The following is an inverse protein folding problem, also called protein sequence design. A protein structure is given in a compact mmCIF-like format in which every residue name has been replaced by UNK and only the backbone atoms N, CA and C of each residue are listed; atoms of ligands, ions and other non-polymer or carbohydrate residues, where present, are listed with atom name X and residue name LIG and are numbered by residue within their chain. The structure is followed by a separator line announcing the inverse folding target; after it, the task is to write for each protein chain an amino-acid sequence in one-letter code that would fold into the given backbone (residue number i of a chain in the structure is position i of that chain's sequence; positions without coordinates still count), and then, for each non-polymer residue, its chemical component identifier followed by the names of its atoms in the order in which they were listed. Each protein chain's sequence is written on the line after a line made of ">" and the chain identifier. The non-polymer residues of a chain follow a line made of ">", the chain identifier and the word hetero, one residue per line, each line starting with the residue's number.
data_IF_846440177933
#
_entry.id   IF_846440177933
#
_cell.length_a   1.000
_cell.length_b   1.000
_cell.length_c   1.000
_cell.angle_alpha   90.00
_cell.angle_beta   90.00
_cell.angle_gamma   90.00
#
_symmetry.space_group_name_H-M   'P 1'
#
loop_
_entity.id
_entity.type
_entity.pdbx_description
1 polymer ?
#
# COMPACT_ATOMS: atom_id res chain seq x y z
N UNK A 1 4.43 19.77 -16.19
CA UNK A 1 3.64 19.65 -14.57
C UNK A 1 2.27 20.20 -14.75
N UNK A 2 1.65 20.94 -15.71
CA UNK A 2 0.40 21.37 -16.20
C UNK A 2 -0.69 20.28 -16.50
N UNK A 3 0.02 19.13 -17.78
CA UNK A 3 -0.57 18.06 -18.03
C UNK A 3 -0.50 17.21 -16.77
N UNK A 4 0.37 16.76 -15.77
CA UNK A 4 -0.06 15.74 -14.73
C UNK A 4 -0.58 16.30 -13.98
N UNK A 5 -0.73 17.54 -13.41
CA UNK A 5 -2.20 18.00 -12.59
C UNK A 5 -3.47 17.68 -12.94
N UNK A 6 -3.31 18.16 -14.19
CA UNK A 6 -4.75 17.89 -14.90
C UNK A 6 -5.24 16.34 -14.77
N UNK A 7 -3.97 15.13 -15.14
CA UNK A 7 -4.70 14.11 -14.78
C UNK A 7 -4.67 13.82 -14.10
N UNK A 8 -4.31 14.22 -12.64
CA UNK A 8 -4.30 13.54 -10.96
C UNK A 8 -5.79 14.68 -10.94
N UNK A 9 -6.36 15.31 -11.21
CA UNK A 9 -7.62 15.71 -11.29
C UNK A 9 -8.43 14.86 -11.61
N UNK A 10 -8.30 14.49 -12.63
CA UNK A 10 -9.05 13.48 -13.69
C UNK A 10 -9.15 12.30 -12.31
N UNK A 11 -8.16 11.84 -12.45
CA UNK A 11 -7.92 10.70 -11.76
C UNK A 11 -8.89 10.62 -10.21
N UNK A 12 -8.68 11.89 -9.44
CA UNK A 12 -9.42 12.13 -8.32
C UNK A 12 -10.61 12.16 -8.64
N UNK A 13 -11.19 13.06 -9.38
CA UNK A 13 -12.31 12.79 -9.81
C UNK A 13 -13.27 11.29 -9.88
N UNK A 14 -12.58 10.28 -11.12
CA UNK A 14 -12.93 9.44 -11.10
C UNK A 14 -13.15 8.47 -9.55
N UNK A 15 -12.01 8.45 -8.52
CA UNK A 15 -12.76 7.95 -7.54
C UNK A 15 -14.01 8.17 -7.06
N UNK A 16 -14.23 9.32 -7.39
CA UNK A 16 -15.82 10.06 -6.50
C UNK A 16 -16.63 9.41 -7.27
N UNK A 17 -16.80 8.70 -8.88
CA UNK A 17 -17.78 8.55 -9.66
C UNK A 17 -18.05 7.25 -9.43
N UNK A 18 -17.58 6.70 -8.64
CA UNK A 18 -17.46 5.28 -8.81
C UNK A 18 -18.66 4.72 -7.87
N UNK A 19 -19.44 3.31 -8.33
CA UNK A 19 -20.72 2.51 -8.34
C UNK A 19 -20.89 2.71 -6.98
N UNK A 20 -21.36 2.56 -5.99
CA UNK A 20 -21.78 2.11 -4.48
C UNK A 20 -21.13 0.74 -4.09
N UNK A 21 -20.98 -0.03 -4.91
CA UNK A 21 -20.67 -1.58 -5.07
C UNK A 21 -19.28 -1.98 -4.95
N UNK A 22 -18.94 -0.80 -5.92
CA UNK A 22 -16.80 -0.50 -5.75
C UNK A 22 -16.72 -0.07 -4.43
N UNK A 23 -17.26 0.35 -3.65
CA UNK A 23 -16.35 0.83 -2.38
C UNK A 23 -16.24 0.02 -1.42
N UNK A 24 -14.92 0.38 -0.71
CA UNK A 24 -14.59 -0.68 0.22
C UNK A 24 -15.13 -0.31 1.89
N UNK A 25 -14.99 -1.13 2.17
CA UNK A 25 -15.70 -1.04 4.07
C UNK A 25 -14.23 -1.21 4.75
N UNK A 26 -14.23 -0.34 5.48
CA UNK A 26 -13.16 -0.78 6.70
C UNK A 26 -14.12 -1.44 7.85
N UNK A 27 -13.33 -2.40 8.32
CA UNK A 27 -13.74 -3.77 9.76
C UNK A 27 -13.30 -3.51 10.35
N UNK A 28 -12.07 -2.71 10.67
CA UNK A 28 -11.59 -2.70 12.07
C UNK A 28 -9.90 -2.25 11.77
N UNK A 29 -9.34 -2.35 12.71
CA UNK A 29 -7.86 -1.77 12.66
C UNK A 29 -7.33 -2.73 13.71
N UNK A 30 -5.97 -3.60 13.27
CA UNK A 30 -5.05 -3.50 13.94
C UNK A 30 -4.02 -2.55 14.64
N UNK A 31 -4.10 -2.85 16.16
CA UNK A 31 -3.01 -2.05 16.89
C UNK A 31 -1.71 -2.49 17.42
N UNK A 32 -0.96 -2.06 17.34
CA UNK A 32 0.43 -2.32 18.09
C UNK A 32 0.80 -3.36 19.40
N UNK A 33 -1.04 -2.11 19.97
CA UNK A 33 -0.94 -2.56 21.78
C UNK A 33 -1.82 -3.55 22.29
N UNK A 34 -2.69 -3.95 20.66
CA UNK A 34 -3.78 -5.21 20.94
C UNK A 34 -3.63 -6.74 21.14
N UNK A 35 -2.07 -6.59 20.51
CA UNK A 35 -1.57 -7.99 20.56
C UNK A 35 -0.13 -8.52 21.02
N UNK A 36 -0.29 -9.43 21.49
CA UNK A 36 1.09 -10.74 21.88
C UNK A 36 1.51 -11.29 20.23
N UNK A 37 1.67 -9.85 19.71
CA UNK A 37 2.14 -10.68 17.98
C UNK A 37 3.43 -11.21 18.30
N UNK A 38 3.73 -12.53 18.78
CA UNK A 38 4.77 -13.15 18.78
C UNK A 38 5.52 -13.06 17.74
N UNK A 39 5.30 -12.71 16.43
CA UNK A 39 5.67 -12.92 15.11
C UNK A 39 5.96 -11.34 14.48
N UNK A 40 6.96 -11.00 14.14
CA UNK A 40 7.21 -9.25 13.58
C UNK A 40 6.55 -9.23 12.09
N UNK A 41 4.90 -9.63 12.29
CA UNK A 41 4.07 -8.79 10.49
C UNK A 41 3.53 -7.41 10.76
N UNK A 42 4.64 -7.00 11.15
CA UNK A 42 3.98 -4.53 11.24
C UNK A 42 3.53 -4.43 10.16
N UNK A 43 3.38 -5.39 9.08
CA UNK A 43 2.36 -4.69 7.68
C UNK A 43 1.11 -5.36 7.72
N UNK A 44 0.80 -5.74 9.15
CA UNK A 44 -1.03 -5.96 9.05
C UNK A 44 -1.16 -4.86 10.74
N UNK A 45 -0.63 -3.78 10.90
CA UNK A 45 -0.97 -2.37 11.79
C UNK A 45 -1.50 -1.98 10.70
N UNK A 46 -2.73 -1.13 11.04
CA UNK A 46 -3.51 0.34 11.23
C UNK A 46 -4.84 -0.75 10.54
N UNK A 47 -5.25 0.29 9.64
CA UNK A 47 -6.75 0.57 9.06
C UNK A 47 -7.10 -1.09 8.08
N UNK A 48 -7.81 -1.91 8.51
CA UNK A 48 -8.27 -3.04 7.80
C UNK A 48 -9.47 -3.01 7.09
N UNK A 49 -9.41 -2.69 5.47
CA UNK A 49 -10.69 -2.37 4.62
C UNK A 49 -10.94 -3.64 3.64
N UNK A 50 -12.25 -3.99 3.54
CA UNK A 50 -12.18 -5.31 1.97
C UNK A 50 -13.27 -4.67 1.22
N UNK A 51 -13.12 -5.71 0.32
CA UNK A 51 -14.07 -5.04 -1.06
C UNK A 51 -14.84 -6.23 -1.47
N UNK A 52 -15.73 -5.87 -2.45
CA UNK A 52 -16.70 -7.40 -2.64
C UNK A 52 -16.05 -8.62 -3.54
N UNK A 53 -14.60 -7.94 -3.98
CA UNK A 53 -14.18 -9.35 -4.29
C UNK A 53 -12.25 -8.61 -5.46
N UNK A 54 -11.51 -9.74 -5.32
CA UNK A 54 -10.11 -9.15 -5.41
C UNK A 54 -9.38 -8.24 -6.68
N UNK A 55 -10.55 -8.10 -7.40
CA UNK A 55 -10.56 -7.42 -8.91
C UNK A 55 -11.18 -5.82 -8.42
N UNK A 56 -11.81 -5.66 -7.91
CA UNK A 56 -12.35 -4.70 -7.30
C UNK A 56 -10.93 -4.04 -6.60
N UNK A 57 -10.61 -4.48 -5.57
CA UNK A 57 -9.44 -4.34 -4.56
C UNK A 57 -7.99 -3.75 -5.71
N UNK A 58 -8.19 -4.63 -6.44
CA UNK A 58 -6.99 -4.41 -7.64
C UNK A 58 -7.20 -3.23 -8.44
N UNK A 59 -8.25 -2.77 -8.74
CA UNK A 59 -8.46 -1.76 -9.57
C UNK A 59 -8.16 -0.35 -9.14
N UNK A 60 -8.92 -0.47 -7.31
CA UNK A 60 -8.63 1.15 -6.55
C UNK A 60 -7.41 0.67 -6.38
N UNK A 61 -6.05 -0.04 -6.38
CA UNK A 61 -4.76 -0.48 -5.80
C UNK A 61 -3.89 0.00 -7.44
N UNK A 62 -4.77 -0.23 -7.99
CA UNK A 62 -3.72 0.19 -9.70
C UNK A 62 -3.85 1.58 -9.64
N UNK A 63 -5.67 2.50 -9.64
CA UNK A 63 -5.47 3.39 -9.41
C UNK A 63 -5.03 4.17 -8.45
N UNK A 64 -4.96 4.30 -7.08
CA UNK A 64 -4.00 5.16 -6.26
C UNK A 64 -2.31 4.59 -6.37
N UNK A 65 -1.82 3.88 -6.88
CA UNK A 65 -0.58 3.43 -7.81
C UNK A 65 -0.46 4.80 -8.82
N UNK A 66 -0.95 4.48 -9.25
CA UNK A 66 -1.11 5.60 -10.91
C UNK A 66 -0.94 6.90 -10.47
N UNK A 67 -1.62 7.23 -9.17
CA UNK A 67 -1.84 8.73 -8.41
C UNK A 67 -0.62 8.73 -8.38
N UNK A 68 -0.02 7.74 -7.37
CA UNK A 68 1.13 8.08 -6.38
C UNK A 68 2.11 8.35 -7.66
N UNK A 69 2.25 7.34 -8.35
CA UNK A 69 3.53 7.63 -9.20
C UNK A 69 3.56 9.54 -9.84
N UNK A 70 2.45 9.64 -10.00
CA UNK A 70 1.92 11.42 -10.85
C UNK A 70 2.25 12.01 -9.72
N UNK A 71 1.61 11.78 -9.01
CA UNK A 71 2.41 12.67 -7.57
C UNK A 71 3.71 12.92 -7.46
N UNK A 72 4.06 11.84 -7.59
CA UNK A 72 5.59 11.89 -7.01
C UNK A 72 6.58 12.46 -8.46
N UNK A 73 5.74 12.49 -9.88
CA UNK A 73 6.58 13.09 -10.88
C UNK A 73 6.48 14.92 -10.71
N UNK A 74 4.79 14.98 -9.94
CA UNK A 74 4.87 16.82 -9.99
C UNK A 74 5.48 17.18 -8.82
N UNK A 75 6.36 16.29 -7.71
CA UNK A 75 7.01 16.73 -6.60
C UNK A 75 8.65 16.80 -7.51
N UNK A 76 9.11 15.46 -7.64
CA UNK A 76 10.58 15.64 -8.29
C UNK A 76 10.68 17.08 -9.50
N UNK A 77 9.47 17.43 -10.37
CA UNK A 77 9.25 18.30 -11.18
C UNK A 77 9.57 19.95 -10.34
N UNK A 78 8.84 19.87 -9.41
CA UNK A 78 8.56 21.09 -8.71
C UNK A 78 10.48 21.04 -7.90
N UNK A 79 10.72 19.98 -6.88
CA UNK A 79 11.81 20.23 -6.54
C UNK A 79 13.06 20.72 -7.26
N UNK A 80 12.91 20.53 -8.90
CA UNK A 80 14.06 21.25 -9.97
C UNK A 80 13.71 22.24 -10.05
N UNK A 81 12.88 23.28 -9.58
CA UNK A 81 11.92 24.42 -10.05
C UNK A 81 12.61 25.37 -8.33
N UNK A 82 12.66 24.53 -7.76
CA UNK A 82 12.88 25.03 -6.50
C UNK A 82 11.37 25.54 -5.81
N UNK A 83 10.52 24.84 -6.29
CA UNK A 83 8.92 25.39 -5.89
C UNK A 83 8.07 24.36 -4.48
N UNK A 84 9.12 23.66 -4.21
CA UNK A 84 8.80 22.11 -3.24
C UNK A 84 7.73 22.80 -2.72
N UNK A 85 7.68 24.11 -1.70
CA UNK A 85 6.82 24.41 -0.86
C UNK A 85 5.58 24.65 -0.82
N UNK A 86 4.78 24.60 -1.67
CA UNK A 86 3.91 24.92 -2.24
C UNK A 86 2.83 23.55 -2.40
N UNK A 87 3.45 22.25 -2.44
CA UNK A 87 3.13 20.79 -2.72
C UNK A 87 2.79 19.72 -1.43
N UNK A 88 2.20 20.84 -0.43
CA UNK A 88 2.09 20.06 0.82
C UNK A 88 0.65 19.43 0.54
N UNK A 89 -0.13 19.80 -0.10
CA UNK A 89 -1.34 19.20 -0.39
C UNK A 89 -1.43 17.77 -1.01
N UNK A 90 -0.07 17.89 -1.92
CA UNK A 90 0.01 16.51 -2.92
C UNK A 90 0.86 15.63 -1.96
N UNK A 91 1.63 16.15 -1.22
CA UNK A 91 2.32 14.84 -0.08
C UNK A 91 1.02 14.38 1.16
N UNK A 92 0.55 15.42 1.79
CA UNK A 92 -0.72 14.44 2.00
C UNK A 92 -1.58 13.80 1.54
N UNK A 93 -1.67 14.13 0.13
CA UNK A 93 -3.09 13.16 -0.15
C UNK A 93 -2.10 11.52 -0.95
N UNK A 94 -0.61 12.22 -1.00
CA UNK A 94 0.21 10.53 -1.50
C UNK A 94 0.23 9.53 0.05
N UNK A 95 0.24 10.27 0.60
CA UNK A 95 0.19 10.18 2.59
C UNK A 95 -1.15 8.79 2.37
N UNK A 96 -1.65 9.39 2.42
CA UNK A 96 -3.38 8.98 2.24
C UNK A 96 -3.70 7.47 1.53
N UNK A 97 -3.13 7.69 0.16
CA UNK A 97 -3.18 6.71 -1.19
C UNK A 97 -2.09 5.65 -0.37
N UNK A 98 -1.21 5.67 -0.02
CA UNK A 98 -0.16 4.85 0.61
C UNK A 98 -0.72 3.94 1.69
N UNK A 99 -0.97 4.86 2.99
CA UNK A 99 -2.39 4.43 3.63
C UNK A 99 -3.84 3.29 3.02
N UNK A 100 -4.26 3.78 2.68
CA UNK A 100 -5.26 3.36 2.04
C UNK A 100 -4.70 1.99 1.14
N UNK A 101 -3.39 1.93 0.31
CA UNK A 101 -2.87 0.34 -0.14
C UNK A 101 -2.22 -0.37 0.75
N UNK A 102 -2.13 0.07 1.84
CA UNK A 102 -1.39 -0.50 2.91
C UNK A 102 -3.09 -1.59 3.72
N UNK A 103 -3.75 -0.26 3.73
CA UNK A 103 -5.19 -1.07 4.40
C UNK A 103 -6.05 -2.34 3.84
N UNK A 104 -5.71 -1.96 2.63
CA UNK A 104 -6.56 -3.66 1.85
C UNK A 104 -5.31 -4.38 1.79
N UNK A 105 -3.90 -4.76 2.64
CA UNK A 105 -2.56 -5.69 2.63
C UNK A 105 -3.60 -7.03 2.96
N UNK A 106 -4.64 -7.02 4.12
CA UNK A 106 -5.50 -8.26 4.84
C UNK A 106 -6.11 -8.67 4.09
N UNK A 107 -7.06 -7.91 3.47
CA UNK A 107 -7.68 -8.60 2.41
C UNK A 107 -7.63 -9.38 1.16
N UNK A 108 -6.01 -9.14 0.78
CA UNK A 108 -5.45 -9.61 -0.17
C UNK A 108 -4.52 -10.57 0.54
N UNK A 109 -3.73 -10.72 1.57
CA UNK A 109 -2.83 -11.54 1.95
C UNK A 109 -3.28 -12.39 3.01
N UNK A 110 -4.22 -12.55 3.48
CA UNK A 110 -4.92 -13.33 4.46
C UNK A 110 -6.05 -14.27 4.35
N UNK A 111 -6.41 -15.10 4.00
CA UNK A 111 -7.57 -15.82 4.66
C UNK A 111 -8.46 -15.48 5.93
N UNK A 112 -10.34 -15.29 5.50
CA UNK A 112 -10.72 -14.94 6.84
C UNK A 112 -10.54 -13.97 7.15
N UNK A 113 -10.35 -12.53 7.09
CA UNK A 113 -10.13 -11.37 7.22
C UNK A 113 -11.08 -10.80 8.22
N UNK A 114 -12.28 -11.25 8.48
CA UNK A 114 -13.48 -10.35 9.35
C UNK A 114 -13.28 -11.59 10.73
N UNK A 115 -13.10 -12.56 10.77
CA UNK A 115 -12.81 -13.47 12.08
C UNK A 115 -11.71 -13.00 12.15
N UNK A 116 -10.79 -12.12 11.83
CA UNK A 116 -9.15 -12.01 12.26
C UNK A 116 -9.34 -10.89 13.26
N UNK A 117 -10.25 -9.68 12.63
CA UNK A 117 -9.99 -8.64 13.33
C UNK A 117 -11.00 -9.21 14.28
N UNK A 118 -12.18 -9.64 15.01
CA UNK A 118 -12.70 -10.26 15.54
C UNK A 118 -11.91 -10.71 16.53
N UNK A 119 -11.05 -12.00 15.90
CA UNK A 119 -10.25 -12.38 17.25
C UNK A 119 -9.15 -11.31 17.25
N UNK A 120 -8.67 -10.37 17.13
CA UNK A 120 -8.11 -9.34 17.82
C UNK A 120 -8.22 -8.73 18.66
N UNK A 121 -9.87 -8.07 18.00
CA UNK A 121 -10.39 -7.51 19.13
C UNK A 121 -10.87 -8.24 20.28
N UNK A 122 -11.36 -9.29 20.36
CA UNK A 122 -11.12 -10.39 21.69
C UNK A 122 -10.32 -10.97 22.51
N UNK A 123 -8.66 -10.73 22.14
CA UNK A 123 -7.61 -11.14 22.94
C UNK A 123 -7.79 -12.99 21.99
N UNK A 124 -8.86 -13.40 21.29
CA UNK A 124 -8.57 -15.06 20.88
C UNK A 124 -7.13 -15.47 20.35
N UNK A 125 -7.02 -16.52 20.33
CA UNK A 125 -5.37 -17.03 19.95
C UNK A 125 -5.31 -16.07 18.31
N UNK A 126 -4.57 -15.48 17.86
CA UNK A 126 -4.29 -15.30 16.30
C UNK A 126 -3.94 -15.52 15.79
N UNK A 127 -3.77 -16.10 14.61
CA UNK A 127 -3.36 -16.63 13.65
C UNK A 127 -3.33 -16.59 12.13
N UNK A 128 -2.16 -15.65 11.49
CA UNK A 128 -2.21 -15.73 10.14
C UNK A 128 -2.46 -16.75 9.35
N UNK A 129 -3.37 -16.43 8.62
CA UNK A 129 -3.39 -17.68 7.18
C UNK A 129 -3.01 -16.97 6.20
N UNK A 130 -2.52 -17.68 5.17
CA UNK A 130 -1.96 -17.07 3.93
C UNK A 130 -3.07 -17.09 2.91
N UNK A 131 -4.07 -16.26 2.51
CA UNK A 131 -4.73 -16.04 1.60
C UNK A 131 -4.94 -16.51 0.04
N UNK A 132 -5.82 -16.65 -0.65
CA UNK A 132 -5.46 -16.96 -2.31
C UNK A 132 -4.28 -16.49 -3.02
N UNK A 133 -3.28 -17.17 -3.66
CA UNK A 133 -1.98 -16.62 -4.25
C UNK A 133 -2.18 -15.58 -5.46
N UNK A 134 -3.85 -15.58 -5.55
CA UNK A 134 -3.82 -14.42 -6.22
C UNK A 134 -4.04 -13.29 -5.69
N UNK A 135 -4.09 -13.30 -4.73
CA UNK A 135 -4.35 -11.55 -3.62
C UNK A 135 -3.00 -11.53 -3.98
N UNK A 136 -1.54 -11.76 -3.88
CA UNK A 136 -0.59 -12.06 -3.81
C UNK A 136 -0.39 -11.06 -5.12
N UNK A 137 -0.35 -12.21 -6.01
CA UNK A 137 0.39 -11.67 -7.44
C UNK A 137 -0.77 -10.39 -7.95
N UNK A 138 -1.83 -10.07 -7.79
CA UNK A 138 -2.34 -8.58 -8.42
C UNK A 138 -2.10 -7.44 -6.98
N UNK A 139 -1.67 -7.57 -5.72
CA UNK A 139 -0.75 -6.45 -4.87
C UNK A 139 0.65 -6.13 -5.80
N UNK A 140 1.60 -7.35 -5.99
CA UNK A 140 2.78 -7.44 -6.18
C UNK A 140 3.28 -6.11 -6.35
N UNK A 141 2.87 -5.47 -7.73
CA UNK A 141 3.10 -4.64 -8.75
C UNK A 141 2.64 -3.51 -7.53
N UNK A 142 1.48 -2.77 -7.36
CA UNK A 142 1.56 -1.98 -6.29
C UNK A 142 2.13 -1.91 -5.19
N UNK A 143 2.50 -2.59 -4.54
CA UNK A 143 3.49 -2.79 -3.28
C UNK A 143 4.96 -2.75 -3.72
N UNK A 144 5.69 -2.71 -5.00
CA UNK A 144 7.03 -2.96 -5.27
C UNK A 144 7.01 -1.43 -6.04
N UNK A 145 6.31 -1.00 -6.53
CA UNK A 145 5.95 0.25 -7.11
C UNK A 145 6.51 1.24 -5.61
N UNK A 146 5.54 1.30 -4.93
CA UNK A 146 4.91 2.37 -3.92
C UNK A 146 6.15 2.27 -2.68
N UNK A 147 6.57 1.28 -2.75
CA UNK A 147 8.11 1.16 -2.05
C UNK A 147 9.30 1.73 -2.38
N UNK A 148 9.24 2.00 -3.51
CA UNK A 148 10.45 2.72 -4.31
C UNK A 148 10.34 4.28 -4.64
N UNK A 149 9.26 4.85 -4.66
CA UNK A 149 8.82 6.49 -4.52
C UNK A 149 9.74 7.38 -3.87
N UNK A 150 9.90 8.64 -4.47
CA UNK A 150 10.65 9.46 -3.22
C UNK A 150 9.62 9.75 -2.16
N UNK A 151 8.24 10.23 -2.37
CA UNK A 151 7.63 10.66 -1.71
C UNK A 151 7.12 9.59 -0.37
N UNK A 152 6.99 8.56 -0.19
CA UNK A 152 6.85 7.72 0.27
C UNK A 152 7.63 7.48 1.18
N UNK A 153 7.06 7.62 2.77
CA UNK A 153 7.80 7.49 3.99
C UNK A 153 8.59 6.13 4.21
N UNK A 154 9.46 6.17 5.22
CA UNK A 154 10.14 5.22 5.75
C UNK A 154 9.18 4.00 6.37
N UNK A 155 8.68 4.02 7.27
CA UNK A 155 7.63 3.56 7.76
C UNK A 155 6.63 2.98 6.68
N UNK A 156 6.23 3.51 5.87
CA UNK A 156 5.24 2.80 5.03
C UNK A 156 6.13 1.71 3.85
N UNK A 157 6.98 2.21 3.34
CA UNK A 157 7.90 1.59 2.77
C UNK A 157 8.20 0.38 3.19
N UNK A 158 8.60 0.27 4.78
CA UNK A 158 8.98 -1.21 5.49
C UNK A 158 7.85 -1.84 5.34
N UNK A 159 6.11 -1.06 5.75
CA UNK A 159 4.98 -2.16 5.49
C UNK A 159 4.94 -2.71 3.93
N UNK A 160 5.03 -2.00 2.78
CA UNK A 160 4.99 -2.66 1.58
C UNK A 160 6.48 -3.62 1.53
N UNK A 161 7.19 -3.45 1.89
CA UNK A 161 8.31 -4.25 1.91
C UNK A 161 8.42 -5.84 2.78
N UNK A 162 7.75 -5.61 3.49
CA UNK A 162 7.33 -6.88 4.49
C UNK A 162 6.42 -7.70 4.09
N UNK A 163 5.10 -6.62 3.03
CA UNK A 163 4.47 -7.55 2.68
C UNK A 163 4.38 -8.45 1.13
N UNK A 164 5.45 -7.73 0.41
CA UNK A 164 6.26 -8.40 -0.14
C UNK A 164 7.19 -9.54 0.44
N UNK A 165 7.29 -9.89 1.08
CA UNK A 165 8.33 -10.72 1.84
C UNK A 165 6.93 -12.24 2.20
N UNK A 166 6.28 -11.12 2.87
CA UNK A 166 4.68 -12.09 2.80
C UNK A 166 4.49 -12.89 1.48
N UNK A 167 4.50 -12.21 0.72
CA UNK A 167 3.88 -12.76 -0.88
C UNK A 167 4.69 -13.65 -1.01
N UNK A 168 5.98 -13.67 -0.90
CA UNK A 168 7.65 -14.30 -1.46
C UNK A 168 7.74 -15.63 -0.83
N UNK A 169 7.43 -15.21 0.72
CA UNK A 169 7.59 -16.58 1.86
C UNK A 169 6.37 -17.53 1.81
N UNK A 170 5.20 -17.15 2.13
CA UNK A 170 4.16 -17.49 2.45
C UNK A 170 3.34 -18.19 1.23
N UNK A 171 3.19 -17.18 0.48
CA UNK A 171 1.95 -17.74 -1.07
C UNK A 171 2.78 -18.12 -2.36
N UNK A 172 4.17 -18.52 -1.91
CA UNK A 172 5.21 -19.32 -3.13
C UNK A 172 5.16 -18.23 -4.83
N UNK A 173 5.35 -16.68 -4.76
CA UNK A 173 5.24 -15.98 -5.39
C UNK A 173 6.81 -15.83 -5.53
N UNK A 174 7.49 -16.76 -6.21
CA UNK A 174 9.15 -16.08 -6.28
C UNK A 174 9.52 -15.03 -7.49
N UNK A 175 8.51 -14.50 -8.07
CA UNK A 175 8.67 -13.17 -8.37
C UNK A 175 9.19 -12.03 -7.47
N UNK A 176 8.33 -12.01 -6.71
CA UNK A 176 8.18 -10.88 -5.59
C UNK A 176 9.94 -10.84 -4.84
N UNK A 177 10.63 -12.10 -4.58
CA UNK A 177 11.45 -11.91 -3.97
C UNK A 177 12.38 -11.34 -4.96
N UNK A 178 12.76 -11.22 -6.52
CA UNK A 178 13.31 -10.57 -7.50
C UNK A 178 13.36 -8.92 -7.25
N UNK A 179 11.68 -8.66 -6.72
CA UNK A 179 11.32 -7.46 -6.74
C UNK A 179 12.15 -7.06 -5.47
N UNK A 180 11.67 -7.73 -4.56
CA UNK A 180 12.83 -7.47 -3.53
C UNK A 180 14.57 -6.86 -3.41
N UNK A 181 14.82 -8.01 -3.78
CA UNK A 181 16.50 -7.53 -4.34
C UNK A 181 16.75 -6.40 -5.23
N UNK A 182 15.81 -6.10 -6.18
CA UNK A 182 16.08 -4.98 -6.87
C UNK A 182 15.85 -3.57 -5.87
N UNK A 183 14.87 -3.29 -4.64
CA UNK A 183 14.57 -2.74 -4.09
C UNK A 183 15.81 -2.53 -2.70
N UNK A 184 16.44 -3.14 -2.49
CA UNK A 184 17.33 -3.39 -1.72
C UNK A 184 18.45 -2.89 -1.93
N UNK A 185 19.23 -2.85 -3.77
CA UNK A 185 20.20 -2.59 -4.29
C UNK A 185 20.34 -0.93 -4.49
N UNK A 186 19.03 -0.36 -4.46
CA UNK A 186 18.43 0.66 -5.34
C UNK A 186 18.67 1.71 -3.58
N UNK A 187 18.41 1.37 -2.63
CA UNK A 187 18.55 1.86 -1.64
C UNK A 187 20.02 2.15 -1.46
N UNK A 188 20.87 0.65 -1.33
CA UNK A 188 22.26 1.30 -1.44
C UNK A 188 22.81 2.24 -2.08
N UNK A 189 22.38 2.54 -3.32
CA UNK A 189 23.34 3.61 -4.58
C UNK A 189 22.55 4.99 -4.25
N UNK A 190 21.67 5.16 -3.03
CA UNK A 190 21.86 6.34 -2.80
C UNK A 190 21.96 6.74 -1.52
N UNK A 191 23.10 7.13 -1.36
CA UNK A 191 22.83 8.35 -0.41
C UNK A 191 23.49 9.75 -1.34
N UNK A 192 22.33 10.57 -1.60
CA UNK A 192 22.92 11.93 -2.47
C UNK A 192 22.84 13.01 -1.07
N UNK A 193 24.25 12.92 -0.91
CA UNK A 193 24.73 14.13 -0.44
C UNK A 193 24.28 15.35 -0.83
N UNK A 194 23.55 15.84 0.21
CA UNK A 194 23.97 17.26 0.49
C UNK A 194 23.36 17.97 1.94
#
# INVERSE_FOLDING_TARGET
>A
MQTASNLDNELANWATTQLHRWQYRTIGKFDPLMTDFKENHFWLFGRVDVYADLYISTIWNTYRKVRLMIIDAIIDCASKLNLRNFLQPQISTAQDLVDDIAASLCFHLCADVPNMVQNAESGAPFRLTPGKSLGGLLLMQPLFKVSGLSITKVQQRRIMREALVWIADQMGIGQAQLLLKVCFHTTEQKPCKY
#
